data_IF_066288092422
#
_entry.id   IF_066288092422
#
_cell.length_a   1.000
_cell.length_b   1.000
_cell.length_c   1.000
_cell.angle_alpha   90.00
_cell.angle_beta   90.00
_cell.angle_gamma   90.00
#
_symmetry.space_group_name_H-M   'P 1'
#
loop_
_entity.id
_entity.type
_entity.pdbx_description
1 polymer ?
#
# COMPACT_ATOMS: atom_id res chain seq x y z
N UNK A 1 -4.22 -6.74 -18.81
CA UNK A 1 -3.57 -7.37 -17.94
C UNK A 1 -3.74 -7.25 -16.17
N UNK A 2 -3.97 -9.03 -16.13
CA UNK A 2 -4.38 -8.92 -14.32
C UNK A 2 -3.74 -8.25 -13.17
N UNK A 3 -4.38 -7.61 -12.66
CA UNK A 3 -3.34 -6.45 -11.40
C UNK A 3 -3.26 -8.00 -10.57
N UNK A 4 -1.84 -7.86 -9.95
CA UNK A 4 -1.12 -8.79 -9.19
C UNK A 4 -0.80 -8.29 -7.45
N UNK A 5 -0.49 -6.94 -7.81
CA UNK A 5 -0.05 -6.34 -6.49
C UNK A 5 -1.03 -4.85 -6.28
N UNK A 6 -1.22 -4.79 -4.84
CA UNK A 6 -1.81 -3.62 -4.13
C UNK A 6 -0.57 -2.96 -3.56
N UNK A 7 -0.37 -1.81 -3.59
CA UNK A 7 0.61 -0.97 -3.41
C UNK A 7 -0.03 0.13 -1.82
N UNK A 8 0.98 -0.31 -0.96
CA UNK A 8 0.67 0.67 0.40
C UNK A 8 1.25 1.80 0.35
N UNK A 9 1.11 3.00 0.92
CA UNK A 9 1.10 4.09 1.35
C UNK A 9 2.89 4.14 1.09
N UNK A 10 3.28 3.48 1.97
CA UNK A 10 5.05 3.47 2.16
C UNK A 10 5.51 3.28 0.73
N UNK A 11 5.26 2.81 -0.13
CA UNK A 11 5.42 2.55 -1.52
C UNK A 11 5.37 3.54 -2.24
N UNK A 12 3.82 4.39 -2.33
CA UNK A 12 3.93 5.47 -3.31
C UNK A 12 4.49 6.63 -2.82
N UNK A 13 4.78 7.18 -1.57
CA UNK A 13 5.36 7.80 -0.76
C UNK A 13 6.54 7.74 -1.15
N UNK A 14 7.13 6.52 -1.16
CA UNK A 14 9.01 6.44 -1.38
C UNK A 14 9.36 7.39 -3.17
N UNK A 15 8.19 7.43 -4.44
CA UNK A 15 8.66 7.64 -5.37
C UNK A 15 8.63 9.06 -4.89
N UNK A 16 7.90 9.95 -4.22
CA UNK A 16 7.49 11.44 -4.28
C UNK A 16 8.47 12.04 -2.85
N UNK A 17 9.23 11.05 -2.42
CA UNK A 17 9.95 11.86 -1.29
C UNK A 17 11.16 12.78 -1.95
N UNK A 18 11.39 13.47 -1.34
CA UNK A 18 12.86 14.51 -1.33
C UNK A 18 13.66 14.17 -1.93
N UNK A 19 14.19 12.60 -1.60
CA UNK A 19 15.23 11.81 -2.32
C UNK A 19 14.36 10.47 -2.65
N UNK A 20 14.08 10.53 -3.58
CA UNK A 20 13.26 9.25 -4.48
C UNK A 20 13.78 8.03 -4.37
N UNK A 21 13.33 6.77 -3.73
CA UNK A 21 13.38 5.27 -3.69
C UNK A 21 13.80 4.91 -4.90
N UNK A 22 15.48 4.83 -5.45
CA UNK A 22 15.08 4.22 -6.77
C UNK A 22 14.71 2.99 -7.54
N UNK A 23 15.17 2.21 -6.44
CA UNK A 23 14.52 0.82 -6.46
C UNK A 23 12.99 0.71 -6.86
N UNK A 24 12.28 1.32 -5.94
CA UNK A 24 10.58 1.45 -6.27
C UNK A 24 10.48 1.92 -7.21
N UNK A 25 11.08 3.13 -7.90
CA UNK A 25 10.64 3.58 -9.34
C UNK A 25 10.76 2.73 -10.35
N UNK A 26 12.03 1.68 -10.03
CA UNK A 26 12.38 0.89 -11.45
C UNK A 26 11.26 -0.43 -11.12
N UNK A 27 11.03 -0.35 -10.20
CA UNK A 27 10.07 -1.94 -9.58
C UNK A 27 8.50 -1.33 -10.70
N UNK A 28 7.95 -0.31 -10.08
CA UNK A 28 7.18 0.67 -10.58
C UNK A 28 7.12 0.65 -12.33
N UNK A 29 8.15 0.85 -12.85
CA UNK A 29 8.66 1.28 -14.42
C UNK A 29 8.37 -0.19 -15.25
N UNK A 30 8.70 -1.45 -14.43
CA UNK A 30 8.70 -2.56 -15.11
C UNK A 30 6.94 -3.00 -14.79
N UNK A 31 6.45 -3.13 -13.90
CA UNK A 31 5.25 -3.87 -12.81
C UNK A 31 4.39 -2.87 -12.96
N UNK A 32 4.03 -1.52 -12.77
CA UNK A 32 3.15 -0.77 -12.54
C UNK A 32 1.80 -0.88 -13.74
N UNK A 33 1.58 -1.63 -14.06
CA UNK A 33 0.50 -1.57 -15.01
C UNK A 33 -0.19 -2.99 -14.10
N UNK A 34 0.47 -3.85 -13.88
CA UNK A 34 0.25 -4.64 -12.92
C UNK A 34 -0.36 -4.48 -11.56
N UNK A 35 -0.10 -3.24 -10.97
CA UNK A 35 -0.65 -2.88 -9.82
C UNK A 35 -1.71 -1.66 -9.66
N UNK A 36 -2.57 -1.94 -8.20
CA UNK A 36 -3.50 -0.98 -7.89
C UNK A 36 -3.32 -0.73 -6.36
N UNK A 37 -4.20 0.41 -5.96
CA UNK A 37 -4.00 0.44 -4.59
C UNK A 37 -5.46 0.00 -3.96
N UNK A 38 -5.35 0.94 -2.64
CA UNK A 38 -6.43 1.06 -1.85
C UNK A 38 -6.95 2.26 -1.81
N UNK A 39 -8.00 2.50 -1.53
CA UNK A 39 -9.13 3.88 -1.12
C UNK A 39 -8.64 4.01 0.23
N UNK A 40 -7.86 3.54 1.55
CA UNK A 40 -7.56 3.43 2.79
C UNK A 40 -5.99 3.90 2.15
N UNK A 41 -5.34 3.77 1.40
CA UNK A 41 -4.11 4.34 0.67
C UNK A 41 -4.35 5.63 0.57
N UNK A 42 -5.36 5.49 -0.51
CA UNK A 42 -5.65 6.77 -1.19
C UNK A 42 -5.84 7.73 0.14
N UNK A 43 -6.90 7.73 1.17
CA UNK A 43 -6.86 8.42 2.21
C UNK A 43 -5.35 9.16 3.01
N UNK A 44 -5.07 8.15 3.28
CA UNK A 44 -3.68 8.53 3.62
C UNK A 44 -3.07 9.45 3.01
N UNK A 45 -2.74 9.29 1.37
CA UNK A 45 -1.99 10.06 1.22
C UNK A 45 -2.48 11.36 0.57
N UNK A 46 -3.88 11.47 0.63
CA UNK A 46 -4.05 12.48 0.06
C UNK A 46 -4.50 13.34 1.71
N UNK A 47 -4.75 12.87 2.67
CA UNK A 47 -4.76 13.46 4.37
C UNK A 47 -3.28 13.92 3.96
N UNK A 48 -1.80 13.24 4.29
CA UNK A 48 -0.74 13.91 4.40
C UNK A 48 -0.70 14.94 3.54
N UNK A 49 -1.18 14.75 2.32
CA UNK A 49 -1.01 16.40 1.20
C UNK A 49 -2.02 17.77 1.55
N UNK A 50 -3.38 16.96 1.74
CA UNK A 50 -4.29 18.49 2.55
C UNK A 50 -3.46 19.46 3.88
N UNK A 51 -3.22 18.34 4.58
CA UNK A 51 -2.30 19.04 6.09
C UNK A 51 -0.93 20.07 5.90
N UNK A 52 -0.82 19.82 4.55
CA UNK A 52 0.30 20.75 4.35
C UNK A 52 0.11 22.03 4.10
N UNK A 53 0.79 23.20 4.51
CA UNK A 53 0.91 24.15 4.38
C UNK A 53 0.85 24.96 2.53
N UNK A 54 0.36 25.60 2.18
CA UNK A 54 0.46 25.89 0.78
C UNK A 54 1.41 26.52 0.62
N UNK A 55 2.27 26.05 -0.76
CA UNK A 55 3.72 26.07 -0.95
C UNK A 55 3.92 25.20 -1.68
N UNK A 56 5.22 25.40 -3.03
CA UNK A 56 5.83 24.18 -3.71
C UNK A 56 5.46 22.62 -3.51
N UNK A 57 5.54 22.13 -2.15
CA UNK A 57 5.70 20.63 -1.87
C UNK A 57 4.05 19.95 -1.68
N UNK A 58 3.29 21.06 -0.82
CA UNK A 58 2.25 21.21 -1.60
C UNK A 58 1.71 20.70 -2.96
N UNK A 59 1.67 21.05 -4.04
CA UNK A 59 1.60 22.15 -5.36
C UNK A 59 2.20 20.67 -5.66
N UNK A 60 3.39 20.10 -5.52
CA UNK A 60 4.22 18.71 -6.24
C UNK A 60 3.13 17.77 -5.49
N UNK A 61 3.05 16.87 -4.51
CA UNK A 61 1.82 16.37 -4.21
C UNK A 61 0.50 16.11 -4.67
N UNK A 62 -0.04 17.14 -5.09
CA UNK A 62 -1.16 17.57 -5.47
C UNK A 62 -1.12 17.19 -6.94
N UNK A 63 0.02 17.27 -7.99
CA UNK A 63 -0.20 17.11 -8.99
C UNK A 63 0.40 15.23 -9.04
N UNK A 64 1.05 14.53 -8.08
CA UNK A 64 1.81 13.93 -8.18
C UNK A 64 0.24 13.12 -8.18
N UNK A 65 -0.36 13.23 -7.14
CA UNK A 65 -1.77 12.37 -6.60
C UNK A 65 -2.56 12.28 -7.78
N UNK A 66 -2.99 13.43 -8.60
CA UNK A 66 -3.82 13.91 -9.81
C UNK A 66 -3.73 13.02 -10.67
N UNK A 67 -1.91 13.05 -11.32
CA UNK A 67 -1.65 12.93 -12.62
C UNK A 67 -0.69 11.85 -13.10
N UNK A 68 -0.69 11.06 -11.24
CA UNK A 68 -0.08 9.70 -11.55
C UNK A 68 -0.60 8.63 -11.01
N UNK A 69 -0.73 8.91 -9.47
CA UNK A 69 -1.28 7.54 -8.69
C UNK A 69 -3.18 7.70 -9.19
N UNK A 70 -3.77 8.21 -9.36
CA UNK A 70 -5.07 8.23 -10.17
C UNK A 70 -5.57 7.83 -11.18
N UNK A 71 -4.30 8.17 -12.17
CA UNK A 71 -3.97 7.89 -13.34
C UNK A 71 -3.48 6.68 -13.74
N UNK A 72 -2.61 6.31 -12.60
CA UNK A 72 -2.15 4.85 -13.13
C UNK A 72 -2.51 3.48 -12.38
N UNK A 73 -3.01 3.79 -11.35
CA UNK A 73 -3.56 2.57 -10.36
C UNK A 73 -4.59 2.72 -10.17
N UNK A 74 -5.57 1.51 -10.70
CA UNK A 74 -6.94 1.53 -9.85
C UNK A 74 -7.19 1.23 -8.69
N UNK A 75 -7.81 2.01 -7.74
CA UNK A 75 -8.01 2.21 -6.38
C UNK A 75 -9.52 1.39 -5.72
N UNK A 76 -8.61 0.25 -5.36
CA UNK A 76 -9.78 -1.11 -4.73
C UNK A 76 -11.01 -0.37 -3.05
N UNK A 77 -12.08 -0.68 -3.54
CA UNK A 77 -12.76 -0.05 -1.80
C UNK A 77 -12.54 -1.33 -0.90
N UNK A 78 -12.77 -0.53 0.31
CA UNK A 78 -12.80 -1.31 1.57
C UNK A 78 -14.65 -2.18 1.46
N UNK A 79 -14.85 -3.18 0.73
CA UNK A 79 -15.80 -3.85 0.43
C UNK A 79 -16.50 -4.42 1.50
N UNK A 80 -17.19 -5.52 1.46
CA UNK A 80 -18.02 -5.82 2.68
C UNK A 80 -17.48 -7.08 2.48
N UNK A 81 -16.89 -7.23 1.79
CA UNK A 81 -16.10 -8.85 1.78
C UNK A 81 -15.05 -8.77 2.66
N UNK A 82 -14.12 -7.56 2.53
CA UNK A 82 -12.95 -7.24 3.05
C UNK A 82 -13.37 -6.78 4.40
N UNK A 83 -14.25 -6.48 4.66
CA UNK A 83 -14.59 -5.68 5.94
C UNK A 83 -15.28 -7.23 7.11
N UNK A 84 -15.44 -8.14 6.32
CA UNK A 84 -16.02 -9.37 7.23
C UNK A 84 -14.23 -10.30 6.87
N UNK A 85 -13.59 -10.54 6.16
CA UNK A 85 -12.19 -11.37 6.65
C UNK A 85 -11.07 -10.07 7.65
N UNK A 86 -11.67 -8.92 7.78
CA UNK A 86 -10.96 -7.72 8.52
C UNK A 86 -11.22 -8.26 9.56
N UNK A 87 -12.35 -8.50 9.75
CA UNK A 87 -13.41 -8.66 11.01
C UNK A 87 -13.22 -9.72 11.94
N UNK A 88 -12.73 -10.99 10.80
CA UNK A 88 -11.99 -12.48 11.84
C UNK A 88 -11.06 -12.27 11.94
N UNK A 89 -10.07 -11.68 11.08
CA UNK A 89 -8.78 -11.38 11.33
C UNK A 89 -8.75 -10.99 12.63
N UNK A 90 -9.14 -9.88 12.78
CA UNK A 90 -8.94 -9.03 14.06
C UNK A 90 -9.47 -9.45 15.09
N UNK A 91 -10.13 -10.58 15.22
CA UNK A 91 -11.02 -10.84 16.74
C UNK A 91 -9.65 -12.66 16.48
N UNK A 92 -9.12 -12.58 15.67
CA UNK A 92 -8.15 -13.50 15.98
C UNK A 92 -6.29 -13.02 16.55
N UNK A 93 -6.42 -12.03 16.02
CA UNK A 93 -4.99 -11.33 16.78
C UNK A 93 -5.41 -10.91 18.28
N UNK A 94 -6.68 -10.60 18.45
CA UNK A 94 -6.63 -10.04 19.63
C UNK A 94 -6.96 -11.35 20.73
N UNK A 95 -7.38 -12.55 20.04
CA UNK A 95 -6.90 -13.91 20.71
C UNK A 95 -5.88 -14.77 21.17
N UNK A 96 -4.86 -14.04 20.23
CA UNK A 96 -3.68 -14.46 20.40
C UNK A 96 -3.01 -13.35 21.17
N UNK A 97 -3.69 -12.23 21.51
CA UNK A 97 -2.66 -10.91 22.40
C UNK A 97 -2.02 -9.76 21.39
N UNK A 98 -2.49 -10.00 19.93
CA UNK A 98 -1.62 -9.46 19.22
C UNK A 98 -2.74 -8.23 18.74
N UNK A 99 -3.11 -7.73 19.00
CA UNK A 99 -4.32 -6.42 17.97
C UNK A 99 -3.18 -5.71 17.37
N UNK A 100 -3.14 -5.51 15.88
CA UNK A 100 -2.55 -4.50 14.95
C UNK A 100 -3.43 -3.46 14.96
N UNK A 101 -2.38 -2.25 14.29
CA UNK A 101 -3.44 -0.86 13.62
C UNK A 101 -4.61 -1.43 12.67
N UNK A 102 -5.87 -0.87 13.00
CA UNK A 102 -6.89 -0.90 11.92
C UNK A 102 -6.99 -0.95 10.82
N UNK A 103 -5.82 0.15 10.27
CA UNK A 103 -5.85 0.46 9.37
C UNK A 103 -4.85 -0.20 8.15
N UNK A 104 -4.39 -0.98 8.71
CA UNK A 104 -3.18 -1.96 8.31
C UNK A 104 -4.42 -3.47 8.34
N UNK A 105 -5.59 -3.72 9.26
CA UNK A 105 -6.01 -5.10 8.50
C UNK A 105 -7.02 -4.61 7.66
N UNK A 106 -7.27 -3.11 7.48
CA UNK A 106 -8.32 -2.98 5.96
C UNK A 106 -6.97 -3.47 4.93
N UNK A 107 -6.41 -2.19 4.91
CA UNK A 107 -4.92 -2.68 3.15
C UNK A 107 -5.26 -4.35 3.20
N UNK A 108 -4.39 -4.95 4.46
CA UNK A 108 -4.37 -6.32 4.20
C UNK A 108 -5.30 -7.24 3.75
N UNK A 109 -7.06 -7.03 4.51
CA UNK A 109 -7.99 -7.47 4.01
C UNK A 109 -8.31 -7.21 2.26
N UNK A 110 -8.09 -6.01 1.73
CA UNK A 110 -8.28 -5.82 0.61
C UNK A 110 -7.29 -6.68 -0.79
N UNK A 111 -6.04 -6.34 -0.14
CA UNK A 111 -5.20 -7.05 -0.60
C UNK A 111 -4.99 -9.29 -1.10
N UNK A 112 -5.78 -9.57 0.22
CA UNK A 112 -6.07 -11.27 0.60
C UNK A 112 -7.79 -11.36 -0.24
N UNK A 113 -8.49 -10.25 0.12
CA UNK A 113 -9.79 -10.49 -1.22
C UNK A 113 -9.44 -10.55 -2.26
N UNK A 114 -8.51 -9.86 -2.93
CA UNK A 114 -8.79 -9.79 -4.31
C UNK A 114 -7.26 -10.86 -4.81
N UNK A 115 -6.66 -11.27 -3.83
CA UNK A 115 -5.65 -12.44 -4.15
C UNK A 115 -4.36 -11.51 -4.70
N UNK A 116 -4.17 -10.46 -4.32
CA UNK A 116 -2.70 -9.47 -3.97
C UNK A 116 -1.82 -10.22 -3.66
N UNK A 117 -0.11 -9.15 -3.96
CA UNK A 117 0.50 -9.46 -3.35
C UNK A 117 0.76 -8.01 -2.26
N UNK A 118 0.64 -7.34 -1.75
CA UNK A 118 0.89 -6.80 -0.60
C UNK A 118 2.23 -5.86 -0.99
N UNK A 119 2.54 -4.78 -1.27
CA UNK A 119 3.81 -4.55 -1.74
C UNK A 119 3.87 -3.02 -0.68
N UNK A 120 4.60 -2.98 0.48
CA UNK A 120 4.87 -2.49 1.72
C UNK A 120 7.04 -2.05 1.69
N UNK A 121 6.89 -1.06 2.20
CA UNK A 121 8.38 -0.91 3.15
C UNK A 121 8.12 -1.59 4.23
N UNK A 122 6.46 -1.84 5.14
CA UNK A 122 6.80 -2.30 6.79
C UNK A 122 6.07 -3.58 7.01
N UNK A 123 7.09 -4.66 6.20
CA UNK A 123 6.99 -5.88 6.25
C UNK A 123 6.54 -6.82 7.77
N UNK A 124 7.42 -6.31 9.18
CA UNK A 124 6.90 -6.52 9.71
C UNK A 124 5.38 -6.09 10.55
N UNK A 125 5.01 -5.09 9.67
CA UNK A 125 3.46 -4.53 10.42
C UNK A 125 2.40 -6.20 10.05
N UNK A 126 2.96 -6.05 8.65
CA UNK A 126 2.00 -7.28 8.08
C UNK A 126 2.35 -8.46 8.14
N UNK A 127 3.30 -9.30 8.71
CA UNK A 127 3.58 -10.01 8.54
C UNK A 127 2.76 -11.15 10.28
N UNK A 128 1.58 -10.26 11.06
CA UNK A 128 0.99 -10.87 11.31
C UNK A 128 -0.25 -11.30 11.07
N UNK A 129 -0.57 -11.16 10.10
CA UNK A 129 -1.85 -11.49 8.66
C UNK A 129 -1.51 -12.80 8.39
N UNK A 130 -2.36 -13.93 8.62
CA UNK A 130 -2.46 -14.89 7.86
C UNK A 130 -3.07 -14.89 6.66
N UNK A 131 -2.44 -16.10 5.80
CA UNK A 131 -2.25 -16.17 4.41
C UNK A 131 -2.06 -14.79 3.05
N UNK A 132 -1.45 -13.66 4.01
CA UNK A 132 -1.13 -12.49 2.99
C UNK A 132 0.27 -12.46 2.79
N UNK A 133 0.59 -12.95 1.17
CA UNK A 133 1.93 -12.48 0.38
C UNK A 133 2.48 -10.84 0.72
N UNK A 134 3.90 -10.80 0.80
CA UNK A 134 4.06 -9.44 1.00
C UNK A 134 5.34 -9.31 0.52
N UNK A 135 5.57 -8.25 -0.46
CA UNK A 135 6.80 -7.93 -0.98
C UNK A 135 7.31 -6.86 -0.42
N UNK A 136 8.98 -6.45 -0.28
CA UNK A 136 9.23 -5.19 0.11
C UNK A 136 10.01 -4.83 -1.36
N UNK A 137 9.71 -3.60 -1.72
CA UNK A 137 10.71 -3.07 -3.25
C UNK A 137 11.11 -2.13 -3.01
N UNK A 138 11.17 -1.45 -1.65
CA UNK A 138 12.21 -0.81 -1.18
C UNK A 138 13.81 -0.55 -0.93
N UNK A 139 14.25 -2.58 -1.14
CA UNK A 139 15.50 -3.17 -1.36
C UNK A 139 15.40 -3.91 -2.08
N UNK A 140 16.89 -4.20 -2.72
CA UNK A 140 17.51 -4.98 -3.46
C UNK A 140 17.55 -6.13 -2.52
N UNK A 141 17.13 -7.12 -3.36
CA UNK A 141 16.83 -8.54 -2.83
C UNK A 141 18.39 -9.17 -3.32
N UNK A 142 19.34 -9.31 -2.47
CA UNK A 142 20.11 -10.31 -2.70
C UNK A 142 20.19 -11.98 -2.63
N UNK A 143 20.57 -12.48 -3.84
CA UNK A 143 20.75 -13.82 -4.52
C UNK A 143 21.53 -14.18 -2.87
N UNK A 144 21.10 -15.17 -2.02
CA UNK A 144 22.04 -15.94 -1.34
C UNK A 144 22.61 -16.94 -2.72
N UNK A 145 23.92 -16.54 -2.50
CA UNK A 145 24.90 -17.70 -3.66
C UNK A 145 24.90 -19.18 -2.79
#
# INVERSE_FOLDING_TARGET
MTIRYLLDTSVLSAVIAPKPNRVVVQRLGQRGIQCATAAVVWNELTYGCERLEPGKRKSELEAYLRDVVLKSFPILPYDQESATWHAFERARQERVGRPGPYVDGQIAAIARVHDLILVTANVKDFARFQALTVEDWTTVTRRRR
#
